data_IF_616362991591
#
_entry.id   IF_616362991591
#
_cell.length_a   1.000
_cell.length_b   1.000
_cell.length_c   1.000
_cell.angle_alpha   90.00
_cell.angle_beta   90.00
_cell.angle_gamma   90.00
#
_symmetry.space_group_name_H-M   'P 1'
#
loop_
_entity.id
_entity.type
_entity.pdbx_description
1 polymer ?
#
# COMPACT_ATOMS: atom_id res chain seq x y z
N UNK A 1 10.83 -11.92 3.72
CA UNK A 1 9.76 -11.30 2.52
C UNK A 1 9.97 -12.46 1.84
N UNK A 2 10.90 -13.16 0.91
CA UNK A 2 10.22 -14.47 0.17
C UNK A 2 9.25 -15.41 0.57
N UNK A 3 9.04 -15.79 1.88
CA UNK A 3 8.18 -16.84 2.23
C UNK A 3 6.76 -16.23 2.44
N UNK A 4 6.89 -15.15 2.61
CA UNK A 4 5.33 -13.81 2.77
C UNK A 4 4.75 -13.83 1.34
N UNK A 5 5.35 -13.85 0.20
CA UNK A 5 5.34 -12.80 -0.83
C UNK A 5 5.14 -14.12 -1.52
N UNK A 6 5.21 -15.70 -1.41
CA UNK A 6 4.84 -16.79 -2.50
C UNK A 6 3.70 -17.39 -2.29
N UNK A 7 2.95 -17.13 -4.16
CA UNK A 7 1.71 -17.16 -4.19
C UNK A 7 0.64 -15.84 -4.11
N UNK A 8 1.11 -14.49 -3.65
CA UNK A 8 0.62 -13.81 -3.37
C UNK A 8 0.13 -12.68 -4.47
N UNK A 9 -1.30 -12.97 -4.54
CA UNK A 9 -2.01 -12.21 -5.52
C UNK A 9 -1.60 -10.62 -5.65
N UNK A 10 -1.61 -10.08 -4.03
CA UNK A 10 -1.38 -8.40 -4.03
C UNK A 10 -0.34 -8.11 -2.82
N UNK A 11 0.32 -7.50 -2.94
CA UNK A 11 1.58 -7.07 -2.32
C UNK A 11 0.90 -5.79 -1.68
N UNK A 12 0.19 -5.57 -0.29
CA UNK A 12 -0.18 -4.16 0.26
C UNK A 12 1.28 -3.74 1.27
N UNK A 13 2.03 -2.71 0.63
CA UNK A 13 2.87 -2.27 1.31
C UNK A 13 2.15 -1.17 2.41
N UNK A 14 3.21 -0.89 3.57
CA UNK A 14 2.83 0.21 3.97
C UNK A 14 3.57 1.32 4.53
N UNK A 15 3.91 2.42 5.03
CA UNK A 15 4.31 3.70 5.48
C UNK A 15 5.45 2.86 6.85
N UNK A 16 6.99 3.21 6.57
CA UNK A 16 7.24 3.28 7.90
C UNK A 16 7.55 4.74 8.63
N UNK A 17 6.35 4.62 9.60
CA UNK A 17 6.24 6.05 10.31
C UNK A 17 7.61 6.31 11.30
N UNK A 18 8.89 6.89 10.62
CA UNK A 18 9.91 7.19 11.55
C UNK A 18 10.10 7.95 12.94
N UNK A 19 8.77 8.81 12.21
CA UNK A 19 8.49 9.69 13.33
C UNK A 19 7.81 9.44 14.78
N UNK A 20 7.43 7.99 14.43
CA UNK A 20 7.13 6.82 15.93
C UNK A 20 8.01 6.39 16.33
N UNK A 21 9.36 6.26 15.93
CA UNK A 21 10.31 5.11 16.21
C UNK A 21 11.38 5.48 16.71
N UNK A 22 11.52 6.90 17.66
CA UNK A 22 12.32 7.45 18.90
C UNK A 22 12.76 6.58 19.96
N UNK A 23 13.68 6.02 20.09
CA UNK A 23 13.82 4.76 21.94
C UNK A 23 13.51 3.38 21.07
N UNK A 24 13.29 3.45 19.68
CA UNK A 24 13.14 1.73 19.41
C UNK A 24 14.45 1.15 19.06
N UNK A 25 14.59 0.04 18.86
CA UNK A 25 15.70 -0.74 18.24
C UNK A 25 15.56 -0.91 16.43
N UNK A 26 15.28 -0.08 16.28
CA UNK A 26 14.80 -0.25 14.44
C UNK A 26 16.33 -0.13 13.76
N UNK A 27 16.34 -0.69 12.55
CA UNK A 27 17.44 -0.95 11.80
C UNK A 27 17.21 0.77 10.75
N UNK A 28 18.21 0.72 10.67
CA UNK A 28 18.62 2.18 9.54
C UNK A 28 17.52 2.16 8.47
N UNK A 29 16.90 3.11 7.47
CA UNK A 29 16.37 2.68 6.79
C UNK A 29 17.05 2.06 5.45
N UNK A 30 17.92 2.32 5.47
CA UNK A 30 18.43 1.00 4.40
C UNK A 30 18.78 0.17 4.68
N UNK A 31 18.90 -0.69 5.53
CA UNK A 31 18.85 -1.89 6.23
C UNK A 31 17.61 -2.21 6.18
N UNK A 32 16.54 -1.86 6.47
CA UNK A 32 15.06 -2.04 6.43
C UNK A 32 14.48 -2.35 5.43
N UNK A 33 15.00 -1.32 3.89
CA UNK A 33 14.87 -1.29 2.96
C UNK A 33 15.32 -2.97 1.85
N UNK A 34 17.00 -3.02 2.48
CA UNK A 34 17.61 -4.65 2.01
C UNK A 34 16.79 -5.40 2.27
N UNK A 35 16.13 -5.48 3.68
CA UNK A 35 15.56 -6.65 4.34
C UNK A 35 14.00 -6.65 4.20
N UNK A 36 13.07 -5.32 3.86
CA UNK A 36 12.02 -6.00 3.75
C UNK A 36 11.15 -4.80 3.02
N UNK A 37 11.97 -3.72 2.60
CA UNK A 37 11.38 -2.65 1.43
C UNK A 37 11.03 -3.97 -0.26
N UNK A 38 10.24 -3.54 -0.86
CA UNK A 38 9.81 -4.22 -2.24
C UNK A 38 10.53 -3.39 -2.79
N UNK A 39 11.41 -4.29 -3.68
CA UNK A 39 12.03 -4.41 -5.20
C UNK A 39 11.68 -5.15 -5.84
N UNK A 40 12.25 -4.84 -7.20
CA UNK A 40 11.85 -5.86 -8.95
C UNK A 40 12.24 -7.30 -7.83
N UNK A 41 13.77 -7.76 -7.50
CA UNK A 41 13.93 -8.67 -7.55
C UNK A 41 12.98 -9.45 -6.72
N UNK A 42 12.09 -8.87 -5.12
CA UNK A 42 11.77 -9.22 -4.17
C UNK A 42 10.60 -9.40 -4.62
N UNK A 43 9.71 -8.52 -5.38
CA UNK A 43 8.68 -8.83 -6.07
C UNK A 43 8.28 -10.25 -7.19
N UNK A 44 9.50 -10.24 -7.69
CA UNK A 44 9.56 -11.53 -8.53
C UNK A 44 9.51 -12.81 -7.57
N UNK A 45 8.96 -13.00 -6.53
CA UNK A 45 9.11 -14.21 -5.02
C UNK A 45 7.10 -14.23 -5.69
N UNK A 46 6.58 -12.94 -5.63
CA UNK A 46 5.05 -13.53 -5.35
C UNK A 46 4.70 -14.03 -7.37
N UNK A 47 3.27 -14.11 -6.93
CA UNK A 47 2.44 -14.79 -7.69
C UNK A 47 2.82 -13.67 -9.65
N UNK A 48 3.38 -14.64 -10.42
CA UNK A 48 3.04 -13.74 -11.86
C UNK A 48 1.91 -13.03 -12.27
N UNK A 49 2.46 -11.47 -12.30
CA UNK A 49 0.92 -10.52 -12.32
C UNK A 49 0.84 -10.56 -11.08
N UNK A 50 1.43 -10.70 -9.67
CA UNK A 50 0.92 -9.73 -8.70
C UNK A 50 0.57 -8.26 -8.97
N UNK A 51 -0.09 -7.88 -8.29
CA UNK A 51 0.00 -6.28 -7.98
C UNK A 51 0.31 -5.52 -6.86
N UNK A 52 0.76 -4.52 -6.78
CA UNK A 52 0.90 -3.34 -5.23
C UNK A 52 0.35 -2.63 -5.13
N UNK A 53 0.25 -2.25 -3.88
CA UNK A 53 -0.70 -1.39 -3.71
C UNK A 53 -0.21 -0.93 -2.19
N UNK A 54 -0.36 0.41 -2.05
CA UNK A 54 0.20 1.29 -0.52
C UNK A 54 -0.79 2.45 -0.48
N UNK A 55 -1.31 2.75 0.69
CA UNK A 55 -2.66 3.68 1.44
C UNK A 55 -2.00 4.92 1.07
N UNK A 56 -0.12 5.31 1.30
CA UNK A 56 -0.06 6.88 1.46
C UNK A 56 0.04 7.50 2.52
N UNK A 57 0.92 8.44 2.63
CA UNK A 57 1.66 9.03 1.84
C UNK A 57 3.26 7.66 1.89
N UNK A 58 3.73 7.64 0.39
CA UNK A 58 4.78 6.36 0.73
C UNK A 58 6.19 7.29 1.09
N UNK A 59 6.94 6.77 1.69
CA UNK A 59 8.38 6.91 1.50
C UNK A 59 9.29 5.55 0.69
N UNK A 60 9.80 6.15 -0.96
CA UNK A 60 10.52 5.87 -1.41
C UNK A 60 11.75 5.50 -1.18
N UNK A 61 12.40 4.35 -1.83
CA UNK A 61 13.68 3.85 -1.09
C UNK A 61 13.98 3.39 0.45
N UNK A 62 12.85 3.34 1.24
CA UNK A 62 12.41 2.66 2.60
C UNK A 62 10.97 1.41 2.43
N UNK A 63 10.41 1.94 1.88
CA UNK A 63 9.60 0.81 2.19
C UNK A 63 9.44 0.23 0.77
N UNK A 64 9.60 1.06 -0.07
CA UNK A 64 9.35 0.57 -1.94
C UNK A 64 10.10 1.35 -2.52
N UNK A 65 10.57 0.26 -3.66
CA UNK A 65 11.36 1.02 -4.81
C UNK A 65 10.70 2.03 -6.01
N UNK A 66 11.20 2.78 -6.18
CA UNK A 66 10.55 4.15 -7.25
C UNK A 66 10.12 3.34 -8.66
N UNK A 67 10.64 2.49 -8.88
CA UNK A 67 10.28 1.65 -10.26
C UNK A 67 9.25 1.21 -10.23
N UNK A 68 8.96 0.01 -8.98
CA UNK A 68 8.21 -0.78 -8.64
C UNK A 68 6.46 0.05 -8.46
N UNK A 69 6.82 1.54 -7.66
CA UNK A 69 5.76 1.99 -7.05
C UNK A 69 5.00 2.84 -8.58
N UNK A 70 6.15 3.13 -9.55
CA UNK A 70 5.36 3.69 -10.90
C UNK A 70 5.80 3.31 -12.05
N UNK A 71 5.44 1.45 -12.42
CA UNK A 71 5.39 1.07 -12.79
C UNK A 71 3.38 0.61 -12.98
N UNK A 72 2.85 0.99 -14.42
CA UNK A 72 1.60 1.13 -14.38
C UNK A 72 1.02 -0.60 -14.99
N UNK A 73 2.01 -1.37 -14.78
CA UNK A 73 1.96 -2.87 -15.01
C UNK A 73 1.35 -3.86 -13.92
N UNK A 74 2.05 -3.15 -13.17
CA UNK A 74 1.73 -3.50 -11.11
C UNK A 74 1.39 -2.60 -10.38
N UNK A 75 1.54 -1.40 -10.64
CA UNK A 75 1.01 -0.58 -9.39
C UNK A 75 -0.02 -0.17 -9.43
N UNK A 76 -1.42 -0.61 -8.41
CA UNK A 76 -2.34 -0.20 -8.33
C UNK A 76 -2.38 1.13 -7.24
N UNK A 77 -1.48 2.31 -6.72
CA UNK A 77 -1.56 2.76 -5.84
C UNK A 77 -2.16 4.18 -6.51
N UNK A 78 -1.88 4.87 -7.41
CA UNK A 78 -2.92 5.80 -7.81
C UNK A 78 -4.54 5.43 -8.10
N UNK A 79 -4.58 3.81 -8.09
CA UNK A 79 -5.87 3.45 -8.67
C UNK A 79 -6.61 3.45 -7.25
N UNK A 80 -5.94 3.13 -6.34
CA UNK A 80 -6.47 3.20 -4.68
C UNK A 80 -6.67 4.95 -4.53
N UNK A 81 -5.75 5.80 -4.68
CA UNK A 81 -6.47 7.45 -4.61
C UNK A 81 -7.18 7.58 -5.20
N UNK A 82 -7.88 7.41 -6.52
CA UNK A 82 -8.92 7.90 -7.35
C UNK A 82 -9.92 6.55 -6.74
N UNK A 83 -9.82 5.40 -6.40
CA UNK A 83 -11.33 4.73 -5.94
C UNK A 83 -11.46 5.22 -4.82
N UNK A 84 -10.80 5.68 -3.77
CA UNK A 84 -11.03 6.29 -2.39
C UNK A 84 -11.93 7.57 -2.37
N UNK A 85 -11.97 8.38 -3.61
CA UNK A 85 -13.29 8.96 -3.89
C UNK A 85 -14.46 8.41 -4.18
N UNK A 86 -14.45 7.85 -5.08
CA UNK A 86 -15.99 7.00 -5.29
C UNK A 86 -16.15 6.45 -3.76
N UNK A 87 -15.63 5.18 -3.34
CA UNK A 87 -15.98 4.71 -2.03
C UNK A 87 -16.56 5.60 -0.97
N UNK A 88 -15.90 6.90 -0.86
CA UNK A 88 -16.47 7.95 0.14
C UNK A 88 -17.63 8.29 -0.29
N UNK A 89 -17.47 8.78 -1.79
CA UNK A 89 -19.09 9.20 -2.02
C UNK A 89 -20.44 8.47 -2.10
N UNK A 90 -20.32 6.86 -2.80
CA UNK A 90 -21.12 6.08 -1.66
C UNK A 90 -21.38 5.48 -0.42
N UNK A 91 -20.75 5.86 0.74
CA UNK A 91 -20.68 5.56 1.75
C UNK A 91 -21.47 6.98 1.76
N UNK A 92 -20.97 7.96 1.62
CA UNK A 92 -22.06 9.31 2.06
C UNK A 92 -23.17 9.51 1.55
N UNK A 93 -23.52 8.75 0.26
CA UNK A 93 -24.69 8.28 -0.54
C UNK A 93 -26.17 7.81 0.84
N UNK A 94 -25.09 6.64 0.44
CA UNK A 94 -26.03 5.35 1.62
C UNK A 94 -26.24 5.83 2.90
N UNK A 95 -25.41 6.77 3.52
CA UNK A 95 -25.58 7.64 4.90
C UNK A 95 -27.03 8.28 4.50
N UNK A 96 -27.17 9.37 3.31
CA UNK A 96 -28.04 10.19 3.08
C UNK A 96 -29.39 9.82 3.00
N UNK A 97 -29.13 8.78 2.47
CA UNK A 97 -30.61 8.06 1.95
C UNK A 97 -31.29 7.36 3.14
N UNK A 98 -30.12 6.81 4.49
CA UNK A 98 -31.22 6.06 5.32
C UNK A 98 -31.37 7.41 6.63
N UNK A 99 -31.07 8.42 6.26
CA UNK A 99 -31.25 9.73 7.34
C UNK A 99 -32.84 10.19 6.72
N UNK A 100 -33.23 10.47 5.63
CA UNK A 100 -34.23 10.61 4.88
C UNK A 100 -35.53 9.55 5.47
N UNK A 101 -35.38 8.18 5.01
CA UNK A 101 -36.38 7.31 5.35
C UNK A 101 -36.39 7.34 7.19
N UNK A 102 -35.30 7.76 8.25
CA UNK A 102 -35.68 7.51 9.38
C UNK A 102 -36.21 8.70 10.39
N UNK A 103 -36.53 9.86 9.25
CA UNK A 103 -37.80 11.24 9.49
C UNK A 103 -39.25 10.79 9.04
N UNK A 104 -39.21 9.64 9.00
CA UNK A 104 -40.79 9.28 8.72
C UNK A 104 -41.33 8.04 9.20
#
# INVERSE_FOLDING_TARGET
MKDGLQGVDVVMMLRLQLERMEGALVPSTREYFRFWGLDREKLAWARPGAKVMHPGPMNRGVEIDSDVADDLSVSLIQDQVEMGVAARMAVLAALSVRREGAGQ
#
